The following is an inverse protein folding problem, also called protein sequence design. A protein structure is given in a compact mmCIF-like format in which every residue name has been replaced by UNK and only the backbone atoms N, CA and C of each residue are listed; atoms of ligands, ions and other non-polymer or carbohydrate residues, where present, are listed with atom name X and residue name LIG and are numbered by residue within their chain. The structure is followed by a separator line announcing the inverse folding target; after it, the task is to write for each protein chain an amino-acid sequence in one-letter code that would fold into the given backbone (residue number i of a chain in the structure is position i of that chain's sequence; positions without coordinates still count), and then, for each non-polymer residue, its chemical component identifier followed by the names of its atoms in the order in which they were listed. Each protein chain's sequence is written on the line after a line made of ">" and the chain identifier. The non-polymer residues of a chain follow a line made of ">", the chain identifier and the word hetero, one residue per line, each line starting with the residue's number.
data_IF_170577680087
#
_entry.id   IF_170577680087
#
_cell.length_a   1.000
_cell.length_b   1.000
_cell.length_c   1.000
_cell.angle_alpha   90.00
_cell.angle_beta   90.00
_cell.angle_gamma   90.00
#
_symmetry.space_group_name_H-M   'P 1'
#
loop_
_entity.id
_entity.type
_entity.pdbx_description
1 polymer ?
#
# COMPACT_ATOMS: atom_id res chain seq x y z
N UNK A 1 3.25 14.97 -7.36
CA UNK A 1 3.55 16.29 -7.53
C UNK A 1 3.73 16.39 -9.02
N UNK A 2 3.26 17.72 -9.26
CA UNK A 2 4.15 17.82 -10.77
C UNK A 2 5.27 19.12 -10.62
N UNK A 3 6.14 19.15 -11.24
CA UNK A 3 6.66 20.82 -11.00
C UNK A 3 6.17 21.70 -11.21
N UNK A 4 5.19 21.56 -12.07
CA UNK A 4 4.29 23.16 -11.75
C UNK A 4 3.50 23.55 -10.54
N UNK A 5 3.06 22.15 -9.86
CA UNK A 5 2.72 22.29 -8.55
C UNK A 5 3.57 23.12 -7.28
N UNK A 6 5.28 22.32 -7.42
CA UNK A 6 6.06 23.12 -6.51
C UNK A 6 6.65 24.55 -7.16
N UNK A 7 6.88 24.90 -8.80
CA UNK A 7 6.63 26.59 -8.84
C UNK A 7 5.92 27.02 -8.34
N UNK A 8 4.17 26.74 -8.21
CA UNK A 8 3.03 27.57 -7.19
C UNK A 8 3.28 27.72 -5.65
N UNK A 9 4.34 27.02 -5.74
CA UNK A 9 5.09 27.47 -3.87
C UNK A 9 3.90 26.14 -3.42
N UNK A 10 3.51 24.91 -3.59
CA UNK A 10 3.16 23.66 -2.99
C UNK A 10 4.12 22.63 -2.85
N UNK A 11 4.78 22.53 -1.19
CA UNK A 11 5.75 21.71 -1.28
C UNK A 11 5.38 20.74 -0.96
N UNK A 12 3.71 20.14 -0.68
CA UNK A 12 3.05 18.97 -0.10
C UNK A 12 2.15 18.65 -1.56
N UNK A 13 2.07 17.54 -1.46
CA UNK A 13 0.45 17.14 -2.23
C UNK A 13 -0.35 17.34 -1.73
N UNK A 14 -1.71 17.48 -1.78
CA UNK A 14 -3.00 18.00 -1.33
C UNK A 14 -3.43 16.81 -0.80
N UNK A 15 -4.10 16.94 0.43
CA UNK A 15 -4.26 15.70 1.77
C UNK A 15 -5.70 15.26 0.18
N UNK A 16 -6.23 15.45 0.02
CA UNK A 16 -7.52 14.55 -0.82
C UNK A 16 -6.31 13.29 -1.65
N UNK A 17 -5.14 13.44 -2.02
CA UNK A 17 -4.16 12.60 -2.56
C UNK A 17 -3.58 11.43 -1.23
N UNK A 18 -4.03 11.53 -0.27
CA UNK A 18 -3.24 10.52 0.57
C UNK A 18 -3.11 9.38 1.14
N UNK A 19 -4.30 9.10 0.76
CA UNK A 19 -4.49 7.43 0.49
C UNK A 19 -3.97 7.02 -0.84
N UNK A 20 -3.86 7.14 -2.22
CA UNK A 20 -3.04 6.83 -2.87
C UNK A 20 -1.43 6.93 -2.70
N UNK A 21 -1.26 8.39 -2.32
CA UNK A 21 0.82 8.34 -1.94
C UNK A 21 0.52 7.32 -0.78
N UNK A 22 -0.01 7.19 -0.14
CA UNK A 22 0.17 6.21 1.34
C UNK A 22 0.32 4.55 0.67
N UNK A 23 -0.27 4.45 -0.28
CA UNK A 23 -0.17 3.12 -1.08
C UNK A 23 1.38 2.79 -1.52
N UNK A 24 1.88 3.70 -2.31
CA UNK A 24 2.98 3.83 -2.74
C UNK A 24 3.95 3.59 -1.83
N UNK A 25 4.05 4.98 -1.18
CA UNK A 25 4.78 4.52 0.13
C UNK A 25 4.91 3.63 0.89
N UNK A 26 4.46 3.00 0.82
CA UNK A 26 4.00 1.35 2.13
C UNK A 26 4.49 0.32 1.21
N UNK A 27 4.33 0.46 -0.46
CA UNK A 27 4.74 -0.41 -1.07
C UNK A 27 6.05 -0.45 -0.94
N UNK A 28 6.73 0.95 -1.16
CA UNK A 28 8.17 1.03 -1.27
C UNK A 28 8.98 0.65 0.69
N UNK A 29 8.29 1.04 1.05
CA UNK A 29 9.06 0.55 2.70
C UNK A 29 8.87 -1.12 2.80
N UNK A 30 8.00 -1.54 2.09
CA UNK A 30 8.46 -2.93 2.10
C UNK A 30 9.00 -3.35 1.24
N UNK A 31 9.04 -3.23 -0.14
CA UNK A 31 10.19 -3.46 -1.01
C UNK A 31 11.90 -3.49 -0.20
N UNK A 32 12.05 -2.18 0.68
CA UNK A 32 13.11 -2.45 1.21
C UNK A 32 13.81 -2.82 2.32
N UNK A 33 12.66 -3.01 3.08
CA UNK A 33 12.64 -4.05 4.51
C UNK A 33 12.73 -5.34 3.80
N UNK A 34 12.43 -5.80 2.68
CA UNK A 34 12.72 -7.16 2.10
C UNK A 34 13.65 -7.40 1.66
N UNK A 35 14.47 -6.53 1.21
CA UNK A 35 15.47 -6.10 0.67
C UNK A 35 17.04 -6.37 1.25
N UNK A 36 16.58 -5.41 2.54
CA UNK A 36 17.26 -5.75 3.91
C UNK A 36 17.29 -6.85 4.71
N UNK A 37 16.25 -7.58 4.37
CA UNK A 37 16.24 -8.79 5.53
C UNK A 37 15.08 -7.92 6.69
N UNK A 38 14.56 -7.04 6.89
CA UNK A 38 13.91 -7.20 7.35
C UNK A 38 12.65 -7.40 8.29
N UNK A 39 11.60 -7.56 6.80
CA UNK A 39 10.42 -7.97 6.75
C UNK A 39 10.19 -9.31 7.05
N UNK A 40 9.36 -9.40 8.35
CA UNK A 40 8.75 -10.38 9.06
C UNK A 40 7.80 -11.32 8.56
N UNK A 41 6.49 -10.65 7.71
CA UNK A 41 5.64 -11.09 7.77
C UNK A 41 4.33 -10.62 8.95
N UNK A 42 3.31 -10.84 8.16
CA UNK A 42 1.52 -10.60 9.67
C UNK A 42 1.12 -11.61 8.68
N UNK A 43 0.63 -12.10 10.07
CA UNK A 43 -0.73 -13.18 9.97
C UNK A 43 -0.25 -14.49 8.96
N UNK A 44 -1.00 -14.13 7.55
CA UNK A 44 -1.03 -15.32 7.05
C UNK A 44 -0.06 -15.31 6.20
N UNK A 45 0.58 -13.91 6.20
CA UNK A 45 1.47 -13.89 4.64
C UNK A 45 2.70 -13.67 5.60
N UNK A 46 3.83 -14.47 5.44
CA UNK A 46 5.04 -14.78 6.09
C UNK A 46 6.14 -13.75 5.11
N UNK A 47 7.75 -13.74 5.40
CA UNK A 47 8.21 -13.19 4.63
C UNK A 47 9.13 -13.51 3.51
N UNK A 48 8.59 -15.02 3.31
CA UNK A 48 9.42 -15.48 1.85
C UNK A 48 8.13 -15.00 1.01
N UNK A 49 6.61 -15.21 1.33
CA UNK A 49 5.91 -14.37 0.50
C UNK A 49 5.90 -13.48 0.24
N UNK A 50 6.06 -12.02 1.32
CA UNK A 50 6.52 -10.59 1.09
C UNK A 50 7.34 -11.15 0.29
N UNK A 51 8.67 -11.97 -0.15
CA UNK A 51 9.71 -11.33 -0.73
C UNK A 51 9.08 -11.74 -2.09
N UNK A 52 8.56 -12.98 -2.72
CA UNK A 52 8.49 -13.31 -3.88
C UNK A 52 6.86 -12.32 -4.40
N UNK A 53 6.17 -11.56 -3.22
CA UNK A 53 4.76 -10.42 -4.05
C UNK A 53 6.03 -9.33 -4.03
N UNK A 54 7.10 -8.53 -3.77
CA UNK A 54 8.16 -7.48 -3.31
C UNK A 54 9.00 -7.60 -5.19
N UNK A 55 8.74 -9.29 -5.85
CA UNK A 55 9.20 -8.89 -7.00
C UNK A 55 8.64 -8.59 -8.17
N UNK A 56 7.17 -7.89 -8.03
CA UNK A 56 6.31 -7.62 -8.77
C UNK A 56 5.39 -5.89 -8.14
N UNK A 57 5.97 -4.84 -8.55
CA UNK A 57 5.34 -3.78 -8.20
C UNK A 57 3.76 -3.61 -7.87
N UNK A 58 3.52 -4.26 -9.04
CA UNK A 58 2.11 -4.39 -9.24
C UNK A 58 1.12 -5.11 -8.44
N UNK A 59 1.92 -6.44 -8.25
CA UNK A 59 1.10 -7.22 -6.83
C UNK A 59 1.31 -6.48 -5.80
N UNK A 60 2.36 -6.43 -5.39
CA UNK A 60 2.71 -5.41 -4.14
C UNK A 60 2.04 -4.03 -3.67
N UNK A 61 1.58 -3.60 -4.77
CA UNK A 61 0.42 -2.11 -4.72
C UNK A 61 -0.92 -2.95 -4.49
N UNK A 62 -1.18 -3.79 -4.94
CA UNK A 62 -2.70 -4.08 -4.97
C UNK A 62 -2.89 -5.17 -3.74
N UNK A 63 -1.75 -6.12 -3.29
CA UNK A 63 -1.24 -6.19 -1.61
C UNK A 63 -1.69 -5.40 -1.08
N UNK A 64 -0.94 -4.09 -0.88
CA UNK A 64 -1.09 -3.07 0.35
C UNK A 64 -2.34 -2.53 0.44
N UNK A 65 -2.81 -2.27 -1.22
CA UNK A 65 -4.47 -1.68 -1.28
C UNK A 65 -5.53 -2.59 -0.68
N UNK A 66 -5.19 -3.84 -0.85
CA UNK A 66 -6.25 -5.05 -0.13
C UNK A 66 -6.10 -4.70 1.14
N UNK A 67 -5.06 -4.95 2.32
CA UNK A 67 -4.62 -5.10 3.33
C UNK A 67 -5.46 -3.56 3.86
N UNK A 68 -5.87 -2.17 3.27
CA UNK A 68 -5.87 -0.96 3.91
C UNK A 68 -7.14 -1.07 4.55
N UNK A 69 -7.38 -0.60 5.62
CA UNK A 69 -8.96 -0.01 6.27
C UNK A 69 -9.90 0.58 5.20
N UNK A 70 -10.56 0.29 4.69
CA UNK A 70 -11.82 0.74 3.84
C UNK A 70 -13.67 1.53 4.77
N UNK A 71 -13.41 1.81 4.73
CA UNK A 71 -14.61 3.22 5.14
C UNK A 71 -16.06 2.33 5.33
N UNK A 72 -16.51 1.82 4.17
CA UNK A 72 -17.26 0.86 3.64
C UNK A 72 -17.75 -0.22 4.32
N UNK A 73 -18.93 -0.23 5.39
CA UNK A 73 -19.71 -1.16 5.99
C UNK A 73 -19.81 -2.10 5.46
N UNK A 74 -19.77 -3.62 5.94
CA UNK A 74 -19.63 -5.12 5.08
C UNK A 74 -21.26 -4.86 4.85
N UNK A 75 -21.79 -5.71 4.36
CA UNK A 75 -23.18 -6.35 4.07
C UNK A 75 -23.46 -7.56 5.55
N UNK A 76 -24.48 -7.02 6.30
CA UNK A 76 -24.36 -8.12 7.37
C UNK A 76 -25.56 -8.88 7.49
N UNK A 77 -26.01 -9.20 6.21
CA UNK A 77 -27.13 -9.66 6.00
C UNK A 77 -26.55 -11.23 5.46
N UNK A 78 -26.81 -12.37 6.60
CA UNK A 78 -26.68 -13.65 5.69
C UNK A 78 -27.38 -14.38 4.79
N UNK A 79 -26.58 -14.62 3.51
CA UNK A 79 -27.31 -14.69 2.17
C UNK A 79 -26.77 -16.43 2.46
N UNK A 80 -27.85 -17.31 2.57
CA UNK A 80 -27.73 -18.85 2.46
C UNK A 80 -27.69 -19.27 0.84
N UNK A 81 -26.25 -19.32 0.00
CA UNK A 81 -26.47 -20.03 -1.31
C UNK A 81 -27.21 -21.11 -0.82
#
# INVERSE_FOLDING_TARGET
>A
MTEEEVLQGMIYPPISKIRDITKEVAAAVVKEAVEEDLAEGYRDVDARELKKLSENKEELLNYVQINMWVPEYPTLVFKKD
#
